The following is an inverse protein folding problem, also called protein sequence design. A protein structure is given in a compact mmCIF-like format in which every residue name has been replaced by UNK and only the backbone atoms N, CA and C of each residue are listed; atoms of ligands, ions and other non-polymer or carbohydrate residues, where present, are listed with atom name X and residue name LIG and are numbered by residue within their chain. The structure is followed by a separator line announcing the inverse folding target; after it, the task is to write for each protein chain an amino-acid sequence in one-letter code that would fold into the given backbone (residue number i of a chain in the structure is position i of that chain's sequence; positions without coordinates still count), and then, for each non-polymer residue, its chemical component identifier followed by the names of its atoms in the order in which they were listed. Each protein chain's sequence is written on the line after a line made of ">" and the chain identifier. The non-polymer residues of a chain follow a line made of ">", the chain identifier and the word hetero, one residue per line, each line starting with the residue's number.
data_IF_884753834820
#
_entry.id   IF_884753834820
#
_cell.length_a   1.000
_cell.length_b   1.000
_cell.length_c   1.000
_cell.angle_alpha   90.00
_cell.angle_beta   90.00
_cell.angle_gamma   90.00
#
_symmetry.space_group_name_H-M   'P 1'
#
loop_
_entity.id
_entity.type
_entity.pdbx_description
1 polymer ?
#
# COMPACT_ATOMS: atom_id res chain seq x y z
N UNK A 1 -62.75 17.59 22.23
CA UNK A 1 -61.55 16.16 22.38
C UNK A 1 -60.47 16.66 20.97
N UNK A 2 -59.20 16.93 21.93
CA UNK A 2 -57.87 17.26 21.14
C UNK A 2 -56.79 16.17 21.60
N UNK A 3 -57.07 14.91 21.20
CA UNK A 3 -56.79 13.52 21.71
C UNK A 3 -55.78 13.41 21.04
N UNK A 4 -54.39 14.27 20.38
CA UNK A 4 -53.39 13.80 19.76
C UNK A 4 -52.57 14.77 20.04
N UNK A 5 -51.53 15.24 21.39
CA UNK A 5 -50.44 15.65 21.49
C UNK A 5 -49.37 14.72 21.63
N UNK A 6 -48.43 15.22 20.27
CA UNK A 6 -47.34 14.45 20.43
C UNK A 6 -46.28 14.68 21.04
N UNK A 7 -46.25 13.77 21.79
CA UNK A 7 -45.14 13.36 22.79
C UNK A 7 -43.86 13.50 22.23
N UNK A 8 -43.26 14.57 21.75
CA UNK A 8 -41.34 14.87 21.78
C UNK A 8 -40.81 13.44 22.51
N UNK A 9 -40.49 12.64 21.25
CA UNK A 9 -39.96 11.47 21.79
C UNK A 9 -38.43 11.71 22.72
N UNK A 10 -37.86 11.21 23.97
CA UNK A 10 -36.42 11.66 24.22
C UNK A 10 -35.88 11.89 23.06
N UNK A 11 -34.79 12.72 22.96
CA UNK A 11 -33.68 12.67 21.92
C UNK A 11 -32.81 11.83 22.11
N UNK A 12 -32.52 10.56 21.56
CA UNK A 12 -31.27 9.75 21.62
C UNK A 12 -30.18 10.20 22.20
N UNK A 13 -29.66 9.92 23.25
CA UNK A 13 -28.60 10.18 24.00
C UNK A 13 -27.26 10.47 22.85
N UNK A 14 -27.21 10.96 22.51
CA UNK A 14 -26.35 11.31 21.40
C UNK A 14 -26.07 12.65 20.88
N UNK A 15 -25.51 13.64 21.90
CA UNK A 15 -24.73 14.69 21.65
C UNK A 15 -23.75 14.64 20.39
N UNK A 16 -22.82 15.47 20.00
CA UNK A 16 -21.84 14.78 19.17
C UNK A 16 -20.90 14.37 19.29
N UNK A 17 -20.42 12.77 19.18
CA UNK A 17 -19.26 12.24 19.55
C UNK A 17 -18.07 12.63 19.72
N UNK A 18 -17.43 13.21 20.91
CA UNK A 18 -16.27 13.73 21.02
C UNK A 18 -15.09 13.16 20.06
N UNK A 19 -14.81 13.70 19.42
CA UNK A 19 -13.58 13.07 18.45
C UNK A 19 -12.83 12.03 18.97
N UNK A 20 -12.48 12.98 20.34
CA UNK A 20 -11.67 11.64 20.74
C UNK A 20 -11.92 10.83 21.35
N UNK A 21 -13.13 10.77 21.84
CA UNK A 21 -13.86 8.97 22.34
C UNK A 21 -14.24 8.57 20.95
N UNK A 22 -14.40 8.85 19.98
CA UNK A 22 -14.53 8.13 18.79
C UNK A 22 -13.52 7.45 18.08
N UNK A 23 -12.26 8.06 17.78
CA UNK A 23 -11.13 7.26 17.59
C UNK A 23 -11.10 6.38 18.70
N UNK A 24 -11.03 6.86 20.10
CA UNK A 24 -10.89 5.44 21.18
C UNK A 24 -11.53 4.29 20.57
N UNK A 25 -13.19 4.54 20.40
CA UNK A 25 -13.75 3.54 20.15
C UNK A 25 -13.41 2.45 19.27
N UNK A 26 -12.89 3.55 17.37
CA UNK A 26 -12.57 2.61 16.73
C UNK A 26 -11.42 2.14 16.96
N UNK A 27 -10.40 2.06 17.37
CA UNK A 27 -9.13 1.83 17.83
C UNK A 27 -9.40 0.68 18.50
N UNK A 28 -10.66 0.42 19.89
CA UNK A 28 -10.91 -0.57 20.35
C UNK A 28 -11.53 -1.70 20.13
N UNK A 29 -12.38 -1.18 18.70
CA UNK A 29 -12.98 -2.14 17.69
C UNK A 29 -11.72 -3.07 16.77
N UNK A 30 -10.75 -2.43 16.37
CA UNK A 30 -9.61 -2.72 15.78
C UNK A 30 -9.19 -3.59 16.10
N UNK A 31 -8.68 -3.52 17.30
CA UNK A 31 -7.92 -4.08 18.63
C UNK A 31 -9.01 -5.45 18.99
N UNK A 32 -10.25 -5.51 18.63
CA UNK A 32 -11.41 -6.93 18.91
C UNK A 32 -11.32 -7.58 17.43
N UNK A 33 -11.35 -7.00 16.72
CA UNK A 33 -11.03 -7.67 14.77
C UNK A 33 -9.73 -8.66 14.32
N UNK A 34 -8.53 -7.54 15.40
CA UNK A 34 -7.12 -8.10 15.25
C UNK A 34 -7.24 -9.35 15.94
N UNK A 35 -7.72 -9.59 17.19
CA UNK A 35 -8.08 -11.18 17.91
C UNK A 35 -8.78 -11.79 17.35
N UNK A 36 -9.73 -11.58 16.70
CA UNK A 36 -10.64 -12.22 15.93
C UNK A 36 -10.17 -12.97 14.94
N UNK A 37 -9.27 -11.99 13.79
CA UNK A 37 -8.63 -12.37 13.14
C UNK A 37 -7.83 -13.83 13.59
N UNK A 38 -6.48 -13.46 14.51
CA UNK A 38 -5.70 -14.24 15.02
C UNK A 38 -6.71 -15.89 15.42
N UNK A 39 -7.49 -15.52 16.43
CA UNK A 39 -8.64 -17.07 16.39
C UNK A 39 -9.19 -17.63 15.07
N UNK A 40 -9.14 -16.60 14.30
CA UNK A 40 -9.51 -18.11 12.63
C UNK A 40 -8.42 -18.22 11.83
N UNK A 41 -7.47 -17.80 12.31
CA UNK A 41 -5.96 -18.09 11.64
C UNK A 41 -5.58 -19.39 12.59
N UNK A 42 -5.91 -19.78 13.76
CA UNK A 42 -5.72 -20.86 14.59
C UNK A 42 -7.05 -21.72 13.91
N UNK A 43 -7.85 -21.69 13.98
CA UNK A 43 -8.93 -22.12 13.44
C UNK A 43 -8.52 -22.61 11.83
N UNK A 44 -8.01 -22.24 10.73
CA UNK A 44 -7.33 -22.80 9.83
C UNK A 44 -6.35 -23.21 9.99
N UNK A 45 -5.74 -23.53 10.24
CA UNK A 45 -4.23 -24.12 10.84
C UNK A 45 -4.97 -26.01 11.60
N UNK A 46 -5.64 -25.86 12.28
CA UNK A 46 -6.63 -26.60 12.95
C UNK A 46 -7.49 -27.30 11.81
N UNK A 47 -8.15 -26.82 11.06
CA UNK A 47 -9.14 -27.03 9.78
C UNK A 47 -8.04 -27.76 8.64
N UNK A 48 -6.11 -27.29 8.44
CA UNK A 48 -5.34 -27.81 7.94
C UNK A 48 -5.19 -29.53 8.46
N UNK A 49 -4.56 -29.15 9.53
CA UNK A 49 -4.11 -30.43 9.92
C UNK A 49 -5.86 -31.40 9.99
N UNK A 50 -6.41 -31.27 10.37
CA UNK A 50 -7.71 -32.62 10.90
C UNK A 50 -7.91 -32.88 8.96
N UNK A 51 -7.72 -31.66 7.73
CA UNK A 51 -8.18 -32.22 6.54
C UNK A 51 -6.81 -33.06 6.63
N UNK A 52 -5.40 -32.90 6.71
CA UNK A 52 -4.49 -34.15 6.69
C UNK A 52 -4.74 -35.36 7.05
N UNK A 53 -5.27 -35.26 8.29
CA UNK A 53 -5.54 -36.49 8.99
C UNK A 53 -6.15 -37.41 8.44
N UNK A 54 -7.49 -36.92 7.93
CA UNK A 54 -8.51 -37.50 7.72
C UNK A 54 -7.98 -37.71 6.32
N UNK A 55 -7.21 -37.42 4.90
CA UNK A 55 -6.75 -37.74 3.66
C UNK A 55 -5.94 -38.80 4.12
N UNK A 56 -4.88 -38.59 5.11
CA UNK A 56 -4.30 -40.30 5.21
C UNK A 56 -4.73 -41.33 5.91
N UNK A 57 -6.14 -41.24 6.49
CA UNK A 57 -7.37 -42.14 6.94
C UNK A 57 -8.06 -42.50 5.63
N UNK A 58 -7.87 -42.14 4.40
CA UNK A 58 -8.86 -42.44 3.13
C UNK A 58 -10.11 -41.57 2.98
N UNK A 59 -9.93 -41.25 4.15
CA UNK A 59 -11.36 -40.56 4.29
C UNK A 59 -11.71 -39.09 3.62
N UNK A 60 -11.56 -39.01 2.20
CA UNK A 60 -11.70 -37.81 1.25
C UNK A 60 -13.18 -37.06 2.05
N UNK A 61 -13.96 -37.44 2.19
CA UNK A 61 -14.95 -36.63 2.24
C UNK A 61 -15.27 -35.46 3.26
N UNK A 62 -14.64 -36.48 4.41
CA UNK A 62 -13.97 -35.25 5.95
C UNK A 62 -13.37 -34.60 5.88
N UNK A 63 -12.03 -34.97 4.85
CA UNK A 63 -11.06 -34.02 4.23
C UNK A 63 -11.49 -33.01 3.76
N UNK A 64 -12.35 -32.62 2.67
CA UNK A 64 -13.08 -32.15 1.67
C UNK A 64 -14.19 -31.22 2.75
N UNK A 65 -14.58 -31.78 3.95
CA UNK A 65 -15.66 -31.11 4.75
C UNK A 65 -14.72 -29.78 5.63
N UNK A 66 -13.28 -30.30 6.38
CA UNK A 66 -12.46 -29.57 6.72
C UNK A 66 -11.62 -28.42 5.99
N UNK A 67 -11.63 -28.41 4.47
CA UNK A 67 -11.23 -28.02 3.35
C UNK A 67 -11.89 -26.57 3.24
N UNK A 68 -13.39 -27.39 3.16
CA UNK A 68 -14.83 -26.08 3.26
C UNK A 68 -14.72 -25.15 4.22
N UNK A 69 -14.53 -25.95 5.52
CA UNK A 69 -14.48 -24.74 6.87
C UNK A 69 -13.01 -24.11 6.88
N UNK A 70 -12.03 -24.24 6.28
CA UNK A 70 -11.13 -23.62 6.26
C UNK A 70 -11.37 -22.24 5.47
N UNK A 71 -11.82 -22.48 3.87
CA UNK A 71 -12.48 -21.48 2.63
C UNK A 71 -13.29 -20.42 3.48
N UNK A 72 -14.53 -21.61 4.31
CA UNK A 72 -14.83 -20.04 5.06
C UNK A 72 -14.15 -19.22 6.15
N UNK A 73 -13.08 -19.67 6.86
CA UNK A 73 -12.62 -19.04 7.94
C UNK A 73 -11.87 -17.69 7.33
N UNK A 74 -11.16 -17.92 6.11
CA UNK A 74 -10.09 -17.22 4.93
C UNK A 74 -11.13 -16.54 4.78
N UNK A 75 -12.13 -16.82 3.79
CA UNK A 75 -13.35 -15.32 3.28
C UNK A 75 -13.37 -15.04 4.92
N UNK A 76 -13.75 -15.14 5.69
CA UNK A 76 -14.16 -14.02 7.13
C UNK A 76 -13.05 -13.24 7.64
N UNK A 77 -12.01 -13.84 7.31
CA UNK A 77 -10.27 -12.62 7.58
C UNK A 77 -10.74 -11.59 6.44
N UNK A 78 -10.60 -11.89 5.16
CA UNK A 78 -10.84 -10.99 4.16
C UNK A 78 -11.86 -9.65 4.46
N UNK A 79 -12.72 -10.34 5.16
CA UNK A 79 -13.78 -9.34 5.53
C UNK A 79 -13.63 -8.22 6.87
N UNK A 80 -12.47 -9.18 7.65
CA UNK A 80 -12.10 -8.28 8.67
C UNK A 80 -11.08 -7.39 8.27
N UNK A 81 -10.33 -7.70 7.30
CA UNK A 81 -9.41 -6.92 7.01
C UNK A 81 -9.97 -5.71 6.21
N UNK A 82 -11.18 -5.93 5.29
CA UNK A 82 -11.80 -4.83 4.80
C UNK A 82 -12.19 -4.07 5.86
N UNK A 83 -13.37 -4.48 6.77
CA UNK A 83 -13.33 -3.66 7.72
C UNK A 83 -12.40 -3.04 8.42
N UNK A 84 -11.10 -3.48 8.75
CA UNK A 84 -10.26 -2.75 9.55
C UNK A 84 -9.70 -1.51 8.40
N UNK A 85 -9.40 -1.82 7.29
CA UNK A 85 -8.90 -0.74 6.53
C UNK A 85 -10.35 1.00 6.79
N UNK A 86 -11.04 0.32 6.19
CA UNK A 86 -12.27 1.13 6.71
C UNK A 86 -12.65 1.90 8.28
N UNK A 87 -11.79 1.20 9.34
CA UNK A 87 -12.05 1.85 10.17
C UNK A 87 -10.85 2.91 10.38
N UNK A 88 -9.68 2.25 9.91
CA UNK A 88 -8.49 2.95 9.88
C UNK A 88 -8.99 4.46 9.46
N UNK A 89 -9.45 4.41 8.12
CA UNK A 89 -9.33 5.52 6.93
C UNK A 89 -11.20 6.19 7.75
N UNK A 90 -11.28 5.90 8.76
CA UNK A 90 -12.61 6.86 9.32
C UNK A 90 -11.83 7.47 10.44
N UNK A 91 -10.95 6.67 11.43
CA UNK A 91 -9.64 7.66 12.18
C UNK A 91 -9.53 8.53 11.09
N UNK A 92 -8.19 8.47 10.90
CA UNK A 92 -7.71 9.27 9.87
C UNK A 92 -8.26 10.68 9.56
N UNK A 93 -9.64 10.70 8.88
CA UNK A 93 -10.53 11.69 8.22
C UNK A 93 -11.41 12.03 9.54
N UNK A 94 -11.37 11.84 10.77
CA UNK A 94 -11.63 12.39 11.89
C UNK A 94 -10.53 13.05 12.30
N UNK A 95 -9.60 12.23 12.70
CA UNK A 95 -8.17 13.06 12.81
C UNK A 95 -8.01 14.84 11.94
N UNK A 96 -8.25 14.29 10.82
CA UNK A 96 -7.72 15.62 9.52
C UNK A 96 -9.23 16.70 10.23
N UNK A 97 -10.33 16.25 10.26
CA UNK A 97 -11.15 17.08 10.64
C UNK A 97 -11.14 17.87 11.65
N UNK A 98 -10.52 17.15 12.88
CA UNK A 98 -10.08 18.08 14.21
C UNK A 98 -9.08 19.22 13.49
N UNK A 99 -8.24 18.69 13.02
CA UNK A 99 -6.72 19.75 12.25
C UNK A 99 -7.79 20.95 11.64
N UNK A 100 -8.40 20.61 10.71
CA UNK A 100 -9.23 21.57 9.76
C UNK A 100 -10.06 22.48 10.60
N UNK A 101 -10.46 22.05 11.33
CA UNK A 101 -11.76 23.26 12.48
C UNK A 101 -10.52 23.96 13.26
N UNK A 102 -9.47 22.97 13.90
CA UNK A 102 -8.75 24.21 14.33
C UNK A 102 -8.16 25.00 13.43
N UNK A 103 -7.64 25.00 12.16
CA UNK A 103 -7.52 25.34 11.23
C UNK A 103 -8.18 27.06 11.04
N UNK A 104 -9.37 26.19 11.04
CA UNK A 104 -10.60 27.25 10.65
C UNK A 104 -10.85 28.04 11.95
N UNK A 105 -10.75 27.98 13.21
CA UNK A 105 -10.86 28.42 14.25
C UNK A 105 -9.95 29.49 14.16
N UNK A 106 -8.53 29.27 14.01
CA UNK A 106 -7.27 30.19 13.91
C UNK A 106 -7.27 31.60 13.19
N UNK A 107 -7.61 31.00 11.82
CA UNK A 107 -8.12 31.77 10.73
C UNK A 107 -9.58 32.66 11.10
N UNK A 108 -10.37 32.61 11.97
CA UNK A 108 -11.53 33.20 12.25
C UNK A 108 -10.85 34.62 13.60
N UNK A 109 -9.96 33.76 14.51
CA UNK A 109 -9.11 34.65 15.57
C UNK A 109 -8.50 35.80 15.11
N UNK A 110 -8.06 35.10 13.78
CA UNK A 110 -6.73 36.52 13.13
C UNK A 110 -7.83 37.72 12.66
N UNK A 111 -8.97 37.24 12.07
CA UNK A 111 -9.73 37.66 10.79
C UNK A 111 -10.21 38.72 12.18
N UNK A 112 -10.55 38.71 13.20
CA UNK A 112 -11.23 39.40 14.35
C UNK A 112 -10.38 40.26 14.67
N UNK A 113 -9.16 39.69 15.01
CA UNK A 113 -7.59 40.24 15.38
C UNK A 113 -7.52 41.89 14.09
N UNK A 114 -7.63 41.57 13.14
CA UNK A 114 -7.15 42.13 12.17
C UNK A 114 -8.52 43.44 11.47
N UNK A 115 -9.35 42.73 12.10
CA UNK A 115 -10.95 43.84 12.33
C UNK A 115 -10.87 44.96 12.99
N UNK A 116 -10.14 44.32 14.54
CA UNK A 116 -10.04 44.90 15.27
C UNK A 116 -8.58 46.08 15.31
N UNK A 117 -7.62 45.93 14.73
CA UNK A 117 -6.58 46.54 14.31
C UNK A 117 -7.14 47.87 13.95
N UNK A 118 -8.31 47.56 12.27
CA UNK A 118 -8.16 48.58 11.41
C UNK A 118 -9.22 49.65 12.05
N UNK A 119 -10.46 49.19 13.46
CA UNK A 119 -10.98 50.13 13.95
C UNK A 119 -10.06 51.09 14.57
N UNK A 120 -8.86 51.08 14.89
CA UNK A 120 -8.17 51.83 15.60
C UNK A 120 -6.95 52.78 14.85
N UNK A 121 -7.58 52.68 13.15
CA UNK A 121 -6.25 53.54 11.96
C UNK A 121 -7.57 53.90 10.83
N UNK A 122 -6.94 55.80 11.40
CA UNK A 122 -8.23 56.19 11.18
C UNK A 122 -8.66 56.26 9.55
N UNK A 123 -9.60 56.26 9.36
CA UNK A 123 -10.19 55.61 7.86
C UNK A 123 -9.61 56.14 6.58
N UNK A 124 -9.34 57.42 6.65
CA UNK A 124 -7.98 58.35 5.26
C UNK A 124 -6.79 57.44 5.27
N UNK A 125 -6.10 56.81 6.45
CA UNK A 125 -5.64 56.45 6.03
C UNK A 125 -5.27 54.46 5.71
N UNK A 126 -6.79 54.52 5.83
CA UNK A 126 -7.24 52.68 5.54
C UNK A 126 -7.40 52.92 3.62
N UNK A 127 -7.90 53.76 2.91
CA UNK A 127 -8.11 53.91 1.69
C UNK A 127 -6.50 53.55 0.87
N UNK A 128 -5.40 54.29 1.48
CA UNK A 128 -4.03 54.30 0.78
C UNK A 128 -3.69 52.57 1.25
N UNK A 129 -3.71 52.18 2.73
CA UNK A 129 -2.95 51.01 2.94
C UNK A 129 -4.02 49.58 2.58
N UNK A 130 -5.37 49.90 2.07
CA UNK A 130 -5.66 48.68 1.40
C UNK A 130 -5.51 48.34 -0.21
N UNK A 131 -5.02 49.51 -0.51
CA UNK A 131 -4.85 49.69 -2.43
C UNK A 131 -3.25 48.82 -2.07
N UNK A 132 -2.54 49.12 -1.40
CA UNK A 132 -1.37 48.53 -1.29
C UNK A 132 -1.42 46.75 -0.59
N UNK A 133 -2.53 46.72 0.08
CA UNK A 133 -2.71 45.50 0.57
C UNK A 133 -3.27 44.76 -0.33
N UNK A 134 -4.04 45.21 -1.50
CA UNK A 134 -4.85 44.23 -2.59
C UNK A 134 -3.27 43.79 -3.83
N UNK A 135 -2.52 44.92 -3.56
CA UNK A 135 -1.78 44.79 -4.41
C UNK A 135 -0.59 43.20 -4.17
N UNK A 136 -0.50 43.40 -2.66
CA UNK A 136 0.22 42.17 -1.72
C UNK A 136 -0.32 40.93 -1.77
N UNK A 137 -1.83 41.03 -1.27
CA UNK A 137 -2.83 39.48 -1.63
C UNK A 137 -2.60 38.94 -3.01
N UNK A 138 -2.94 39.85 -4.02
CA UNK A 138 -2.69 39.39 -5.08
C UNK A 138 -1.28 38.53 -5.34
N UNK A 139 -0.24 39.13 -5.19
CA UNK A 139 1.04 38.21 -5.01
C UNK A 139 0.96 37.21 -4.28
N UNK A 140 0.26 37.34 -3.02
CA UNK A 140 0.28 35.82 -1.78
C UNK A 140 -0.53 34.90 -2.31
N UNK A 141 -1.66 35.39 -3.12
CA UNK A 141 -2.69 34.28 -3.40
C UNK A 141 -1.87 33.73 -5.04
N UNK A 142 -1.37 35.07 -5.99
CA UNK A 142 -0.05 33.68 -6.54
C UNK A 142 0.92 32.79 -6.21
N UNK A 143 1.53 33.10 -4.71
CA UNK A 143 2.67 32.30 -4.70
C UNK A 143 1.72 30.90 -4.17
N UNK A 144 0.99 31.27 -3.05
CA UNK A 144 -0.39 30.44 -2.70
C UNK A 144 -1.08 29.51 -3.29
N UNK A 145 -0.71 29.70 -4.87
CA UNK A 145 -1.62 28.92 -5.87
C UNK A 145 -0.21 28.50 -6.65
N UNK A 146 0.73 28.95 -6.57
CA UNK A 146 1.93 27.79 -6.90
C UNK A 146 2.05 26.96 -6.01
N UNK A 147 2.10 27.34 -4.80
CA UNK A 147 2.50 26.19 -3.70
C UNK A 147 1.59 25.20 -3.44
N UNK A 148 -0.04 25.76 -3.49
CA UNK A 148 -0.73 24.76 -3.81
C UNK A 148 -1.05 23.57 -5.04
N UNK A 149 -0.82 24.01 -5.96
CA UNK A 149 -1.14 22.81 -7.22
C UNK A 149 -1.12 21.39 -6.33
N UNK A 150 -2.44 20.73 -6.70
CA UNK A 150 -2.99 19.73 -6.09
C UNK A 150 -2.00 18.87 -6.61
N UNK A 151 -0.82 18.00 -5.25
CA UNK A 151 -0.46 16.76 -5.63
C UNK A 151 -1.24 15.82 -4.97
N UNK A 152 -2.32 15.59 -5.51
CA UNK A 152 -3.71 15.08 -6.15
C UNK A 152 -3.57 13.66 -6.64
N UNK A 153 -2.22 13.10 -6.46
CA UNK A 153 -2.12 12.08 -7.59
C UNK A 153 -1.59 10.71 -6.42
N UNK A 154 -1.04 11.12 -5.17
CA UNK A 154 0.03 10.34 -4.08
C UNK A 154 -0.55 9.03 -3.70
N UNK A 155 -1.99 8.20 -4.30
CA UNK A 155 -2.50 7.18 -3.41
C UNK A 155 -2.76 6.45 -4.94
N UNK A 156 -1.98 6.29 -5.97
CA UNK A 156 -2.48 5.09 -6.66
C UNK A 156 -2.16 3.79 -6.18
N UNK A 157 -2.75 2.91 -6.69
CA UNK A 157 -2.43 1.22 -5.83
C UNK A 157 -1.45 0.81 -6.30
N UNK A 158 -0.53 1.05 -8.07
CA UNK A 158 0.70 1.16 -8.56
C UNK A 158 1.53 1.94 -7.09
N UNK A 159 1.68 2.81 -7.30
CA UNK A 159 2.63 3.47 -6.47
C UNK A 159 2.84 3.30 -4.88
N UNK A 160 2.01 2.60 -4.33
CA UNK A 160 1.54 1.93 -3.20
C UNK A 160 2.60 0.55 -3.41
N UNK A 161 2.33 -0.49 -4.73
CA UNK A 161 3.07 -1.14 -5.09
C UNK A 161 4.56 -1.04 -5.37
N UNK A 162 4.62 -0.41 -5.37
CA UNK A 162 6.12 0.55 -6.01
C UNK A 162 6.90 0.60 -4.87
N UNK A 163 6.58 1.58 -3.95
CA UNK A 163 6.94 1.79 -2.42
C UNK A 163 7.34 -0.05 -1.50
N UNK A 164 6.12 -0.82 -1.10
CA UNK A 164 6.23 -2.00 -1.57
C UNK A 164 7.35 -2.67 -1.90
N UNK A 165 7.43 -2.70 -3.10
CA UNK A 165 8.78 -3.69 -3.38
C UNK A 165 9.94 -3.05 -3.19
N UNK A 166 10.33 -1.68 -3.00
CA UNK A 166 11.41 -1.20 -2.49
C UNK A 166 11.83 -1.47 -1.50
N UNK A 167 10.81 -1.28 0.05
CA UNK A 167 11.17 -2.01 0.96
C UNK A 167 11.67 -3.36 1.18
N UNK A 168 10.56 -4.28 0.30
CA UNK A 168 11.32 -5.97 0.18
C UNK A 168 12.69 -5.85 0.20
N UNK A 169 13.05 -5.12 -1.12
CA UNK A 169 14.64 -4.95 -1.51
C UNK A 169 15.28 -4.70 -0.85
N UNK A 170 15.01 -3.56 0.41
CA UNK A 170 15.98 -2.63 1.10
C UNK A 170 16.36 -3.87 2.15
N UNK A 171 14.92 -4.70 2.75
CA UNK A 171 15.02 -6.12 3.68
C UNK A 171 16.10 -6.47 3.17
N UNK A 172 15.78 -7.40 1.89
CA UNK A 172 16.79 -8.25 1.38
C UNK A 172 18.14 -8.39 1.50
N UNK A 173 18.44 -6.59 0.89
CA UNK A 173 20.03 -6.42 1.08
C UNK A 173 20.19 -6.21 2.65
N UNK A 174 19.45 -6.13 3.42
CA UNK A 174 20.00 -5.78 4.58
C UNK A 174 19.86 -7.65 5.42
N UNK A 175 19.73 -8.38 4.85
CA UNK A 175 19.72 -9.75 4.78
C UNK A 175 20.88 -10.46 4.39
N UNK A 176 21.14 -9.76 3.28
CA UNK A 176 22.79 -10.70 2.56
C UNK A 176 23.99 -9.65 2.90
N UNK A 177 23.54 -8.45 3.74
CA UNK A 177 24.97 -7.80 4.50
C UNK A 177 25.05 -8.18 5.61
N UNK A 178 23.68 -8.64 6.54
CA UNK A 178 23.73 -9.49 7.65
C UNK A 178 24.35 -11.14 7.85
N UNK A 179 24.28 -11.75 6.23
CA UNK A 179 24.62 -12.87 6.27
C UNK A 179 26.16 -13.36 6.84
N UNK A 180 26.20 -14.38 7.59
CA UNK A 180 27.18 -14.89 8.21
C UNK A 180 28.10 -15.03 6.66
N UNK A 181 29.44 -15.37 7.26
CA UNK A 181 30.25 -15.09 5.67
C UNK A 181 30.74 -16.76 5.60
N UNK A 182 30.11 -17.56 4.17
CA UNK A 182 30.40 -18.36 4.09
C UNK A 182 31.33 -19.25 3.83
N UNK A 183 31.55 -20.35 4.68
CA UNK A 183 32.46 -21.03 4.94
C UNK A 183 33.44 -21.16 3.64
N UNK A 184 34.54 -20.96 3.08
CA UNK A 184 35.52 -21.24 2.33
C UNK A 184 35.91 -23.06 1.98
N UNK A 185 35.04 -23.43 1.05
CA UNK A 185 35.00 -24.72 0.88
C UNK A 185 36.43 -24.60 0.03
N UNK A 186 36.90 -26.15 0.32
CA UNK A 186 38.72 -25.54 -0.30
C UNK A 186 37.72 -26.77 -2.07
N UNK A 187 38.23 -25.99 -2.83
CA UNK A 187 37.30 -26.20 -3.99
C UNK A 187 38.50 -27.64 -4.49
N UNK A 188 37.92 -28.62 -5.14
CA UNK A 188 38.25 -29.99 -5.62
C UNK A 188 39.76 -29.62 -6.59
N UNK A 189 40.81 -30.28 -5.63
CA UNK A 189 41.88 -30.41 -6.51
C UNK A 189 41.82 -30.84 -8.25
N UNK A 190 41.79 -30.19 -8.80
CA UNK A 190 41.98 -30.59 -10.36
C UNK A 190 42.41 -31.91 -10.76
N UNK A 191 41.90 -33.47 -11.12
CA UNK A 191 42.67 -34.80 -11.53
C UNK A 191 43.98 -34.59 -11.96
N UNK A 192 44.70 -34.52 -11.32
CA UNK A 192 46.43 -34.78 -12.32
C UNK A 192 46.21 -36.43 -12.72
N UNK A 193 45.11 -36.57 -13.51
CA UNK A 193 45.57 -38.09 -14.66
C UNK A 193 46.30 -37.54 -15.89
N UNK A 194 47.35 -37.63 -16.16
CA UNK A 194 47.72 -38.11 -17.30
C UNK A 194 46.72 -38.74 -18.05
N UNK A 195 46.06 -38.34 -18.79
CA UNK A 195 45.44 -39.55 -19.87
C UNK A 195 46.38 -39.68 -20.73
N UNK A 196 46.59 -41.64 -21.48
CA UNK A 196 47.42 -41.35 -22.05
C UNK A 196 46.30 -41.56 -23.34
N UNK A 197 46.09 -40.73 -24.22
CA UNK A 197 45.25 -39.78 -25.57
C UNK A 197 46.16 -40.89 -26.57
N UNK A 198 45.86 -41.43 -27.57
CA UNK A 198 46.22 -41.77 -28.71
C UNK A 198 46.31 -40.88 -29.15
N UNK A 199 47.81 -40.39 -30.15
CA UNK A 199 48.08 -39.25 -30.77
C UNK A 199 47.34 -38.70 -32.08
N UNK A 200 46.57 -37.62 -32.08
CA UNK A 200 45.22 -37.57 -32.94
C UNK A 200 46.18 -37.55 -34.21
N UNK A 201 45.45 -38.14 -35.48
CA UNK A 201 45.81 -37.31 -37.11
C UNK A 201 45.85 -36.16 -37.31
N UNK A 202 46.95 -35.50 -37.98
CA UNK A 202 47.82 -34.46 -38.15
C UNK A 202 47.13 -34.10 -39.20
N UNK A 203 46.24 -34.54 -39.90
CA UNK A 203 45.72 -34.39 -41.31
C UNK A 203 44.26 -33.06 -41.08
N UNK A 204 44.63 -32.12 -41.30
CA UNK A 204 43.25 -31.66 -41.74
C UNK A 204 42.40 -31.65 -42.38
N UNK A 205 40.98 -31.77 -42.08
CA UNK A 205 40.29 -32.01 -43.26
C UNK A 205 39.61 -30.86 -44.01
N UNK A 206 39.43 -30.64 -45.00
CA UNK A 206 39.37 -29.84 -45.62
C UNK A 206 37.71 -29.04 -44.78
N UNK A 207 37.74 -27.46 -44.85
CA UNK A 207 36.75 -27.40 -44.13
C UNK A 207 35.47 -26.98 -44.60
N UNK A 208 34.73 -27.10 -44.41
CA UNK A 208 33.29 -27.54 -44.20
C UNK A 208 32.90 -25.47 -45.05
N UNK A 209 32.11 -25.24 -46.36
CA UNK A 209 31.58 -23.92 -46.41
C UNK A 209 30.64 -23.64 -45.38
N UNK A 210 31.31 -23.07 -44.73
CA UNK A 210 29.73 -22.95 -43.55
C UNK A 210 28.94 -21.65 -44.15
N UNK A 211 29.51 -20.72 -44.32
CA UNK A 211 29.33 -19.28 -44.80
C UNK A 211 27.81 -19.79 -46.31
N UNK A 212 27.86 -20.60 -46.68
CA UNK A 212 26.60 -20.93 -47.74
C UNK A 212 25.03 -21.03 -47.06
N UNK A 213 25.23 -21.24 -45.72
CA UNK A 213 24.09 -22.59 -45.28
C UNK A 213 23.37 -21.28 -44.93
N UNK A 214 23.96 -20.45 -44.16
CA UNK A 214 23.42 -19.02 -43.22
C UNK A 214 23.03 -17.97 -44.12
N UNK A 215 23.61 -18.06 -45.22
CA UNK A 215 23.32 -16.70 -46.40
C UNK A 215 22.17 -17.03 -47.29
N UNK A 216 21.98 -18.31 -47.33
CA UNK A 216 20.32 -19.26 -48.02
C UNK A 216 19.34 -19.32 -46.85
N UNK A 217 20.02 -19.33 -45.47
CA UNK A 217 18.51 -19.31 -44.68
C UNK A 217 17.58 -17.45 -44.28
N UNK A 218 18.83 -16.37 -44.57
CA UNK A 218 18.52 -15.11 -44.36
C UNK A 218 17.36 -14.24 -45.75
N UNK A 219 18.02 -15.06 -47.05
CA UNK A 219 16.90 -15.04 -48.33
C UNK A 219 15.86 -15.93 -48.44
N UNK A 220 15.66 -16.72 -47.96
CA UNK A 220 13.98 -17.39 -47.73
C UNK A 220 13.13 -16.77 -46.67
N UNK A 221 14.53 -16.31 -45.57
CA UNK A 221 13.07 -15.34 -44.81
C UNK A 221 12.72 -14.02 -45.45
N UNK A 222 13.39 -13.49 -46.00
CA UNK A 222 13.34 -12.21 -46.83
C UNK A 222 11.97 -12.38 -47.56
N UNK A 223 12.05 -13.21 -49.09
CA UNK A 223 11.10 -13.36 -49.81
C UNK A 223 9.73 -14.17 -49.24
N UNK A 224 9.59 -14.54 -47.86
CA UNK A 224 8.43 -15.04 -47.27
C UNK A 224 7.66 -13.72 -46.65
N UNK A 225 8.66 -12.98 -46.29
CA UNK A 225 7.54 -11.64 -45.61
C UNK A 225 7.55 -10.78 -46.87
N UNK A 226 7.65 -10.81 -48.47
CA UNK A 226 7.17 -9.78 -49.31
C UNK A 226 6.65 -10.58 -50.09
N UNK A 227 5.41 -11.25 -49.71
CA UNK A 227 3.80 -12.17 -50.28
C UNK A 227 3.09 -11.30 -49.29
#
# INVERSE_FOLDING_TARGET
>A
MNLFGRKKSPAAPGGPSDPAQTILKLRSTVETLEKRQVHLDKKIEQQTKEAKEKMGKKDKRGALYCLKRKKMYEAEIEKINGARLTLEQQMIAIEATVTNAETVNAMKSGAKAMQAARQNVDADTVGDLMDDIKEEMEVADEISAAISAPANDVLNDDDLLNELNEMEELELESQLLDAPPIPAMPLPAAPTAAFDLPAAPTALPPAPAAEDADMKALRELEAAMAM
#
